data_IF_452599595920
#
_entry.id   IF_452599595920
#
_cell.length_a   1.000
_cell.length_b   1.000
_cell.length_c   1.000
_cell.angle_alpha   90.00
_cell.angle_beta   90.00
_cell.angle_gamma   90.00
#
_symmetry.space_group_name_H-M   'P 1'
#
loop_
_entity.id
_entity.type
_entity.pdbx_description
1 polymer ?
#
# COMPACT_ATOMS: atom_id res chain seq x y z
N UNK A 1 -48.81 36.98 51.08
CA UNK A 1 -48.68 37.35 49.03
C UNK A 1 -48.02 35.86 48.18
N UNK A 2 -48.83 35.82 47.74
CA UNK A 2 -48.77 34.41 46.98
C UNK A 2 -47.13 34.38 46.21
N UNK A 3 -46.58 33.37 45.97
CA UNK A 3 -45.46 32.71 45.34
C UNK A 3 -45.65 31.29 44.97
N UNK A 4 -46.21 31.29 43.41
CA UNK A 4 -46.36 29.78 42.73
C UNK A 4 -45.84 28.45 43.02
N UNK A 5 -46.60 27.69 43.47
CA UNK A 5 -45.65 26.61 43.34
C UNK A 5 -45.32 25.54 42.02
N UNK A 6 -44.03 25.91 41.40
CA UNK A 6 -44.23 24.67 40.63
C UNK A 6 -43.38 23.45 41.10
N UNK A 7 -44.54 22.17 40.74
CA UNK A 7 -44.45 21.11 41.86
C UNK A 7 -43.42 20.26 40.75
N UNK A 8 -42.48 19.95 41.56
CA UNK A 8 -41.08 19.30 40.54
C UNK A 8 -41.29 17.42 40.19
N UNK A 9 -42.45 16.90 40.35
CA UNK A 9 -42.91 15.90 40.12
C UNK A 9 -43.34 15.98 38.41
N UNK A 10 -43.94 17.09 37.95
CA UNK A 10 -44.43 17.07 36.81
C UNK A 10 -43.23 17.46 36.02
N UNK A 11 -42.04 17.93 36.30
CA UNK A 11 -41.17 18.30 35.40
C UNK A 11 -40.40 16.94 35.09
N UNK A 12 -40.11 15.76 36.21
CA UNK A 12 -39.63 14.77 36.00
C UNK A 12 -40.62 13.53 35.06
N UNK A 13 -41.80 13.86 35.15
CA UNK A 13 -42.45 13.14 34.02
C UNK A 13 -42.16 13.31 32.66
N UNK A 14 -41.99 14.87 32.44
CA UNK A 14 -42.16 15.40 31.28
C UNK A 14 -40.70 14.90 30.42
N UNK A 15 -39.48 14.86 31.31
CA UNK A 15 -38.48 14.58 30.60
C UNK A 15 -38.34 13.02 30.46
N UNK A 16 -38.73 11.84 31.58
CA UNK A 16 -38.88 10.68 30.89
C UNK A 16 -39.49 10.42 29.88
N UNK A 17 -40.78 11.16 29.85
CA UNK A 17 -41.44 10.43 28.43
C UNK A 17 -40.72 11.54 26.64
N UNK A 18 -39.81 12.23 27.01
CA UNK A 18 -39.51 13.11 26.47
C UNK A 18 -37.78 11.91 25.96
N UNK A 19 -37.20 11.61 26.73
CA UNK A 19 -35.94 10.69 26.50
C UNK A 19 -36.16 9.31 26.03
N UNK A 20 -37.76 9.00 26.47
CA UNK A 20 -37.77 7.18 26.04
C UNK A 20 -38.43 8.01 24.53
N UNK A 21 -39.19 8.99 24.01
CA UNK A 21 -39.23 9.13 23.16
C UNK A 21 -38.35 9.25 21.91
N UNK A 22 -36.72 9.77 22.27
CA UNK A 22 -35.33 9.99 22.26
C UNK A 22 -34.99 8.73 21.58
N UNK A 23 -35.02 8.09 22.41
CA UNK A 23 -34.33 6.69 22.43
C UNK A 23 -35.31 5.64 21.32
N UNK A 24 -36.27 5.67 21.28
CA UNK A 24 -37.06 4.95 20.31
C UNK A 24 -37.17 5.29 18.74
N UNK A 25 -37.11 7.09 18.70
CA UNK A 25 -36.60 7.54 17.94
C UNK A 25 -35.17 7.15 17.35
N UNK A 26 -33.49 6.72 18.29
CA UNK A 26 -32.69 6.17 17.70
C UNK A 26 -32.73 5.21 17.41
N UNK A 27 -32.83 4.19 17.95
CA UNK A 27 -32.95 2.71 17.64
C UNK A 27 -34.06 2.61 16.50
N UNK A 28 -35.21 3.44 16.21
CA UNK A 28 -35.62 3.06 14.84
C UNK A 28 -34.62 4.00 13.75
N UNK A 29 -33.96 5.40 13.91
CA UNK A 29 -32.61 5.75 13.04
C UNK A 29 -31.72 5.01 12.45
N UNK A 30 -31.09 4.36 14.15
CA UNK A 30 -30.13 3.02 13.80
C UNK A 30 -30.26 1.84 13.46
N UNK A 31 -31.97 1.29 13.38
CA UNK A 31 -32.26 -0.19 12.52
C UNK A 31 -32.57 0.53 11.04
N UNK A 32 -32.73 1.63 10.77
CA UNK A 32 -32.50 2.33 9.50
C UNK A 32 -31.46 2.66 9.15
N UNK A 33 -30.42 2.98 9.71
CA UNK A 33 -29.08 3.22 9.25
C UNK A 33 -28.49 1.82 8.86
N UNK A 34 -28.73 0.87 10.00
CA UNK A 34 -28.50 -0.93 9.66
C UNK A 34 -28.93 -1.54 8.64
N UNK A 35 -30.44 -0.83 8.40
CA UNK A 35 -31.13 -1.29 6.98
C UNK A 35 -31.03 -0.70 5.75
N UNK A 36 -30.68 0.45 5.72
CA UNK A 36 -30.45 1.04 4.75
C UNK A 36 -28.35 0.90 4.33
N UNK A 37 -27.37 0.35 5.07
CA UNK A 37 -26.28 0.15 4.67
C UNK A 37 -26.33 -1.57 4.19
N UNK A 38 -27.15 -2.37 4.30
CA UNK A 38 -27.05 -3.54 4.06
C UNK A 38 -28.16 -3.57 2.35
N UNK A 39 -27.52 -2.89 1.33
CA UNK A 39 -28.11 -3.32 -0.17
C UNK A 39 -28.17 -2.38 -1.18
N UNK A 40 -26.43 -2.02 -1.46
CA UNK A 40 -26.07 -1.44 -2.40
C UNK A 40 -25.39 -2.57 -2.92
N UNK A 41 -25.39 -4.21 -2.65
CA UNK A 41 -24.59 -4.72 -4.21
C UNK A 41 -25.01 -4.12 -5.25
N UNK A 42 -23.99 -4.15 -5.94
CA UNK A 42 -23.15 -4.19 -6.89
C UNK A 42 -24.51 -3.93 -7.92
N UNK A 43 -24.83 -3.02 -8.39
CA UNK A 43 -25.30 -2.57 -9.94
C UNK A 43 -24.08 -2.66 -11.04
N UNK A 44 -23.17 -3.14 -11.84
CA UNK A 44 -22.27 -3.04 -12.27
C UNK A 44 -20.76 -3.21 -12.29
N UNK A 45 -20.61 -3.13 -10.87
CA UNK A 45 -19.03 -3.94 -10.26
C UNK A 45 -18.58 -4.67 -10.48
N UNK A 46 -17.33 -5.31 -11.09
CA UNK A 46 -16.70 -6.52 -11.67
C UNK A 46 -15.80 -7.15 -10.56
N UNK A 47 -16.27 -6.23 -9.28
CA UNK A 47 -15.28 -6.85 -7.62
C UNK A 47 -16.24 -5.76 -6.59
N UNK A 48 -16.09 -6.17 -5.40
CA UNK A 48 -16.59 -5.69 -4.36
C UNK A 48 -16.44 -3.84 -4.19
N UNK A 49 -15.15 -3.52 -4.68
CA UNK A 49 -14.98 -1.61 -4.88
C UNK A 49 -15.08 -1.36 -5.79
N UNK A 50 -15.26 -1.99 -7.15
CA UNK A 50 -14.86 -1.79 -8.37
C UNK A 50 -16.26 -0.37 -8.68
N UNK A 51 -15.05 0.45 -9.78
CA UNK A 51 -15.82 1.93 -10.28
C UNK A 51 -15.00 1.74 -11.50
N UNK A 52 -16.16 1.45 -12.93
CA UNK A 52 -16.04 2.20 -14.12
C UNK A 52 -15.32 3.22 -14.40
N UNK A 53 -14.38 3.45 -15.05
CA UNK A 53 -14.01 4.71 -15.84
C UNK A 53 -14.16 4.46 -17.84
N UNK A 54 -14.78 5.88 -17.91
CA UNK A 54 -14.87 5.85 -19.32
C UNK A 54 -13.27 6.65 -19.47
N UNK A 55 -12.64 6.74 -20.86
CA UNK A 55 -11.40 7.45 -21.32
C UNK A 55 -10.74 8.06 -20.86
N UNK A 56 -12.24 9.51 -20.68
CA UNK A 56 -12.18 11.01 -20.47
C UNK A 56 -11.71 10.82 -19.10
N UNK A 57 -12.49 10.44 -17.79
CA UNK A 57 -12.39 9.65 -16.48
C UNK A 57 -11.30 9.66 -16.15
N UNK A 58 -10.67 8.39 -16.94
CA UNK A 58 -9.70 7.90 -16.75
C UNK A 58 -8.24 8.90 -16.95
N UNK A 59 -8.20 9.64 -17.83
CA UNK A 59 -7.39 10.10 -18.66
C UNK A 59 -7.32 11.75 -17.44
N UNK A 60 -8.39 11.96 -17.47
CA UNK A 60 -8.55 13.00 -15.63
C UNK A 60 -8.18 12.50 -15.13
N UNK A 61 -8.26 11.62 -13.89
CA UNK A 61 -7.53 10.64 -13.09
C UNK A 61 -6.32 10.67 -12.83
N UNK A 62 -5.47 10.40 -14.19
CA UNK A 62 -4.28 9.92 -14.15
C UNK A 62 -3.40 11.36 -13.83
N UNK A 63 -4.23 12.11 -14.74
CA UNK A 63 -3.20 13.59 -14.58
C UNK A 63 -3.35 14.57 -13.71
N UNK A 64 -4.64 14.46 -12.68
CA UNK A 64 -4.59 15.19 -11.68
C UNK A 64 -4.06 14.17 -10.30
N UNK A 65 -3.92 12.95 -10.83
CA UNK A 65 -3.67 12.09 -9.58
C UNK A 65 -1.51 11.86 -9.83
N UNK A 66 -1.05 12.21 -11.07
CA UNK A 66 0.17 12.94 -11.09
C UNK A 66 0.45 14.28 -10.40
N UNK A 67 -0.45 15.44 -11.06
CA UNK A 67 -0.05 16.59 -10.18
C UNK A 67 0.12 16.75 -8.97
N UNK A 68 -1.27 15.87 -7.98
CA UNK A 68 -1.29 15.81 -6.49
C UNK A 68 -0.42 14.87 -6.13
N UNK A 69 0.07 13.83 -6.60
CA UNK A 69 1.12 13.04 -6.42
C UNK A 69 2.66 13.59 -6.27
N UNK A 70 2.89 14.67 -7.15
CA UNK A 70 3.98 15.42 -7.35
C UNK A 70 4.19 16.57 -6.63
N UNK A 71 2.83 16.78 -5.92
CA UNK A 71 2.81 18.29 -5.28
C UNK A 71 2.71 17.98 -3.48
N UNK A 72 2.49 16.29 -3.61
CA UNK A 72 2.31 15.98 -2.35
C UNK A 72 2.54 14.26 -1.96
N UNK A 73 3.50 13.85 -1.75
CA UNK A 73 4.60 12.72 -1.76
C UNK A 73 3.87 11.79 -0.96
N UNK A 74 3.24 12.55 -0.13
CA UNK A 74 2.16 11.63 1.33
C UNK A 74 0.66 11.51 0.79
N UNK A 75 0.22 11.66 -0.22
CA UNK A 75 -0.65 11.30 -0.73
C UNK A 75 -0.64 9.91 -1.65
N UNK A 76 -0.83 8.82 -0.61
CA UNK A 76 -0.62 7.05 -1.25
C UNK A 76 -2.03 7.09 -1.91
N UNK A 77 -2.93 7.79 -1.65
CA UNK A 77 -4.26 7.43 -2.51
C UNK A 77 -3.82 7.95 -3.51
N UNK A 78 -3.14 9.15 -4.23
CA UNK A 78 -3.26 9.41 -5.57
C UNK A 78 -2.03 9.03 -6.14
N UNK A 79 -1.27 8.29 -5.34
CA UNK A 79 0.05 7.33 -6.27
C UNK A 79 -0.89 6.22 -6.65
N UNK A 80 -2.08 5.49 -6.02
CA UNK A 80 -2.78 4.18 -6.06
C UNK A 80 -3.76 4.49 -7.36
N UNK A 81 -4.34 5.99 -7.07
CA UNK A 81 -5.02 6.40 -8.38
C UNK A 81 -4.01 6.67 -10.05
N UNK A 82 -3.12 7.22 -9.67
CA UNK A 82 -2.34 7.32 -10.57
C UNK A 82 -1.75 5.72 -11.21
N UNK A 83 -1.24 4.82 -10.10
CA UNK A 83 -0.89 3.15 -10.63
C UNK A 83 -2.16 2.83 -11.58
N UNK A 84 -3.68 2.72 -11.28
CA UNK A 84 -4.06 1.77 -11.69
C UNK A 84 -4.73 2.81 -12.99
N UNK A 85 -5.05 4.22 -13.29
CA UNK A 85 -4.98 4.90 -14.24
C UNK A 85 -4.28 4.27 -15.52
N UNK A 86 -3.08 4.56 -15.51
CA UNK A 86 -1.73 4.17 -15.96
C UNK A 86 -1.26 2.74 -16.27
N UNK A 87 -1.71 1.58 -15.21
CA UNK A 87 -1.28 0.22 -15.28
C UNK A 87 -2.03 -0.54 -16.02
N UNK A 88 -3.35 -0.19 -17.09
CA UNK A 88 -3.41 -1.36 -17.98
C UNK A 88 -2.83 -2.29 -18.71
N UNK A 89 -2.05 -1.98 -19.65
CA UNK A 89 -1.30 -2.81 -20.75
C UNK A 89 -0.56 -3.53 -19.79
N UNK A 90 0.47 -2.48 -18.67
CA UNK A 90 1.83 -3.49 -17.85
C UNK A 90 1.20 -4.35 -17.00
N UNK A 91 0.00 -5.00 -16.35
CA UNK A 91 -0.79 -5.29 -15.45
C UNK A 91 -1.09 -6.41 -16.37
N UNK A 92 -1.38 -6.67 -17.38
CA UNK A 92 -1.44 -8.03 -18.75
C UNK A 92 0.06 -8.58 -18.84
N UNK A 93 1.02 -8.23 -19.13
CA UNK A 93 2.44 -8.47 -18.74
C UNK A 93 2.52 -9.22 -17.94
N UNK A 94 2.54 -8.64 -16.50
CA UNK A 94 2.61 -8.89 -15.17
C UNK A 94 2.01 -10.20 -14.86
N UNK A 95 0.51 -10.49 -15.34
CA UNK A 95 -0.01 -11.66 -15.14
C UNK A 95 0.31 -12.57 -16.04
N UNK A 96 0.87 -12.28 -17.55
CA UNK A 96 1.64 -13.43 -18.04
C UNK A 96 2.86 -13.64 -17.50
N UNK A 97 3.84 -12.96 -16.81
CA UNK A 97 4.82 -13.86 -16.38
C UNK A 97 3.79 -14.21 -15.04
N UNK A 98 3.43 -14.10 -14.57
CA UNK A 98 2.69 -14.79 -13.08
C UNK A 98 2.30 -16.21 -13.68
N UNK A 99 1.37 -16.13 -14.85
CA UNK A 99 0.90 -17.31 -15.53
C UNK A 99 2.27 -18.41 -15.73
N UNK A 100 3.11 -17.85 -16.74
CA UNK A 100 4.06 -18.87 -16.89
C UNK A 100 5.14 -19.35 -15.75
N UNK A 101 4.96 -18.62 -14.25
CA UNK A 101 5.76 -19.37 -13.28
C UNK A 101 4.71 -20.15 -12.36
N UNK A 102 4.70 -21.47 -11.65
CA UNK A 102 3.87 -22.75 -11.14
C UNK A 102 3.54 -21.74 -9.95
N UNK A 103 4.24 -20.75 -8.90
CA UNK A 103 3.63 -19.76 -7.78
C UNK A 103 3.37 -19.07 -8.75
N UNK A 104 3.28 -18.54 -9.13
CA UNK A 104 2.73 -17.25 -9.62
C UNK A 104 0.97 -17.53 -10.57
N UNK A 105 1.02 -18.78 -10.61
CA UNK A 105 -0.45 -19.47 -10.80
C UNK A 105 -1.30 -20.05 -9.91
N UNK A 106 -0.85 -20.47 -8.51
CA UNK A 106 -1.30 -20.46 -7.19
C UNK A 106 -1.90 -19.14 -7.01
N UNK A 107 -0.63 -18.18 -6.95
CA UNK A 107 -1.13 -16.87 -7.00
C UNK A 107 -2.21 -16.35 -7.48
N UNK A 108 -2.42 -16.10 -9.01
CA UNK A 108 -3.37 -16.00 -9.57
C UNK A 108 -5.24 -16.85 -8.94
N UNK A 109 -4.58 -17.96 -8.43
CA UNK A 109 -6.07 -19.13 -8.32
C UNK A 109 -6.70 -18.68 -6.97
N UNK A 110 -5.54 -18.47 -6.18
CA UNK A 110 -6.43 -18.74 -4.72
C UNK A 110 -6.03 -17.16 -4.10
N UNK A 111 -5.61 -16.21 -4.89
CA UNK A 111 -5.27 -14.40 -4.40
C UNK A 111 -5.34 -14.36 -2.85
N UNK A 112 -3.77 -15.14 -2.61
CA UNK A 112 -4.08 -14.44 -0.68
C UNK A 112 -4.17 -13.20 -0.98
N UNK A 113 -4.10 -12.32 0.13
CA UNK A 113 -4.01 -10.83 0.74
C UNK A 113 -2.97 -11.01 1.95
N UNK A 114 -2.49 -10.09 2.10
CA UNK A 114 -1.93 -9.16 2.84
C UNK A 114 -1.90 -8.02 3.59
N UNK A 115 -2.83 -8.22 4.73
CA UNK A 115 -3.30 -7.24 5.63
C UNK A 115 -2.79 -8.16 6.88
N UNK A 116 -3.30 -6.85 7.98
CA UNK A 116 -3.26 -7.08 9.56
C UNK A 116 -4.51 -8.36 9.76
N UNK A 117 -5.47 -8.46 9.12
CA UNK A 117 -6.70 -9.61 8.85
C UNK A 117 -6.19 -11.14 8.57
N UNK A 118 -4.83 -11.20 7.62
CA UNK A 118 -4.53 -12.26 7.22
C UNK A 118 -2.88 -12.81 7.56
N UNK A 119 -2.49 -11.46 8.51
CA UNK A 119 -0.97 -11.47 9.42
C UNK A 119 -0.78 -11.27 10.13
N UNK A 120 -0.38 -12.12 11.05
CA UNK A 120 -0.55 -11.85 12.67
C UNK A 120 0.87 -11.29 13.11
N UNK A 121 0.89 -10.44 13.05
CA UNK A 121 1.84 -9.75 13.22
C UNK A 121 2.70 -10.05 14.49
N UNK A 122 1.98 -10.35 15.32
CA UNK A 122 2.36 -10.51 16.98
C UNK A 122 3.35 -11.88 16.53
N UNK A 123 3.06 -12.65 16.31
CA UNK A 123 3.59 -13.74 15.71
C UNK A 123 4.46 -13.72 14.68
N UNK A 124 4.41 -12.54 13.64
CA UNK A 124 5.69 -12.18 13.10
C UNK A 124 6.81 -11.59 13.87
N UNK A 125 6.73 -10.78 14.92
CA UNK A 125 7.31 -10.55 15.84
C UNK A 125 7.95 -11.45 17.02
N UNK A 126 7.74 -12.41 17.17
CA UNK A 126 8.29 -13.79 18.01
C UNK A 126 9.25 -14.79 17.28
N UNK A 127 9.25 -13.96 16.02
CA UNK A 127 9.75 -14.61 15.37
C UNK A 127 11.46 -14.54 15.54
N UNK A 128 12.61 -15.56 15.04
CA UNK A 128 14.10 -15.24 15.28
C UNK A 128 14.65 -14.29 14.71
N UNK A 129 14.93 -13.65 15.37
CA UNK A 129 15.68 -11.98 14.20
C UNK A 129 16.85 -12.71 13.16
N UNK A 130 16.62 -12.17 12.18
CA UNK A 130 17.30 -12.26 11.03
C UNK A 130 16.09 -13.36 9.60
N UNK A 131 15.11 -13.57 10.53
CA UNK A 131 14.24 -14.27 9.89
C UNK A 131 13.26 -13.11 9.40
N UNK A 132 12.54 -13.70 7.59
CA UNK A 132 11.97 -12.89 7.04
C UNK A 132 10.92 -11.83 7.64
N UNK A 133 10.08 -12.57 8.56
CA UNK A 133 8.95 -12.08 9.18
C UNK A 133 9.40 -11.33 10.20
N UNK A 134 10.36 -11.34 11.14
CA UNK A 134 11.09 -10.61 12.23
C UNK A 134 11.30 -9.32 11.67
N UNK A 135 11.82 -9.40 10.33
CA UNK A 135 12.75 -8.38 10.22
C UNK A 135 11.64 -7.21 9.37
N UNK A 136 10.86 -8.18 8.94
CA UNK A 136 9.71 -7.35 8.42
C UNK A 136 9.08 -6.49 9.14
N UNK A 137 8.50 -7.31 10.51
CA UNK A 137 7.95 -7.03 11.69
C UNK A 137 8.45 -5.47 12.24
N UNK A 138 9.97 -5.70 12.51
CA UNK A 138 11.08 -4.73 12.93
C UNK A 138 10.87 -3.61 12.03
N UNK A 139 11.01 -3.48 10.27
CA UNK A 139 10.59 -2.73 9.65
C UNK A 139 9.44 -2.00 9.97
N UNK A 140 8.50 -2.81 9.71
CA UNK A 140 7.02 -1.70 9.76
C UNK A 140 6.78 -0.77 11.56
N UNK A 141 7.76 -0.84 12.11
CA UNK A 141 7.58 -0.49 13.33
C UNK A 141 9.13 1.02 13.58
N UNK A 142 9.90 0.54 12.80
CA UNK A 142 11.09 1.36 12.27
C UNK A 142 10.29 2.66 11.79
N UNK A 143 9.26 2.50 11.00
CA UNK A 143 9.02 3.07 9.66
C UNK A 143 7.75 3.69 10.69
N UNK A 144 6.82 3.60 10.93
CA UNK A 144 5.74 3.63 11.91
C UNK A 144 4.68 3.55 11.28
N UNK A 145 4.59 2.43 10.18
CA UNK A 145 3.67 2.00 9.10
C UNK A 145 3.13 0.76 9.56
N UNK A 146 1.70 0.59 8.57
CA UNK A 146 0.88 -0.60 9.06
C UNK A 146 0.76 -1.38 7.73
N UNK A 147 0.62 -2.90 7.40
CA UNK A 147 0.06 -3.79 6.20
C UNK A 147 -1.27 -2.99 5.59
N UNK A 148 -2.19 -2.09 6.54
CA UNK A 148 -3.65 -1.60 6.13
C UNK A 148 -3.81 -0.45 5.33
N UNK A 149 -2.24 0.07 5.60
CA UNK A 149 -2.09 1.90 4.56
C UNK A 149 -2.33 1.51 3.44
N UNK A 150 -2.78 0.25 2.89
CA UNK A 150 -2.79 -0.27 1.25
C UNK A 150 -4.06 0.08 0.66
N UNK A 151 -4.12 0.86 -0.35
CA UNK A 151 -6.01 1.26 -1.06
C UNK A 151 -5.96 -0.02 -1.47
N UNK A 152 -7.72 0.11 -1.47
CA UNK A 152 -7.92 -1.10 -2.50
C UNK A 152 -7.89 -0.93 -3.98
N UNK A 153 -7.89 -1.64 -4.52
CA UNK A 153 -7.95 -1.29 -6.25
C UNK A 153 -9.37 -1.04 -6.68
N UNK A 154 -9.80 -0.35 -7.42
CA UNK A 154 -11.25 0.39 -7.70
C UNK A 154 -11.36 0.64 -9.24
N UNK A 155 -10.18 0.96 -10.22
CA UNK A 155 -10.39 1.29 -11.44
C UNK A 155 -9.80 0.50 -12.74
N UNK A 156 -9.80 -0.88 -12.07
CA UNK A 156 -9.40 -1.77 -12.99
C UNK A 156 -10.49 -2.59 -13.48
N UNK A 157 -10.74 -2.76 -14.94
CA UNK A 157 -12.09 -3.85 -15.33
C UNK A 157 -11.76 -5.08 -14.68
N UNK A 158 -10.50 -5.31 -15.19
CA UNK A 158 -10.32 -6.72 -14.97
C UNK A 158 -10.44 -7.53 -13.63
N UNK A 159 -11.09 -8.38 -12.75
CA UNK A 159 -10.85 -8.56 -11.41
C UNK A 159 -9.45 -9.60 -11.93
N UNK A 160 -8.81 -10.25 -12.09
CA UNK A 160 -7.41 -10.60 -12.65
C UNK A 160 -6.30 -9.72 -12.30
N UNK A 161 -6.63 -8.68 -12.88
CA UNK A 161 -5.59 -7.46 -13.63
C UNK A 161 -5.71 -6.64 -11.92
N UNK A 162 -6.67 -6.59 -11.12
CA UNK A 162 -7.05 -5.91 -10.11
C UNK A 162 -6.42 -6.67 -8.94
N UNK A 163 -6.76 -7.84 -8.94
CA UNK A 163 -5.73 -8.99 -8.16
C UNK A 163 -4.00 -8.61 -8.21
N UNK A 164 -3.74 -8.51 -9.38
CA UNK A 164 -2.15 -8.52 -9.47
C UNK A 164 -2.25 -6.90 -8.91
N UNK A 165 -2.57 -5.99 -9.39
CA UNK A 165 -2.35 -4.75 -8.81
C UNK A 165 -2.52 -4.42 -7.38
N UNK A 166 -3.40 -5.13 -6.85
CA UNK A 166 -3.46 -5.66 -5.39
C UNK A 166 -2.45 -6.14 -4.72
N UNK A 167 -2.06 -7.06 -5.33
CA UNK A 167 -0.73 -7.92 -4.62
C UNK A 167 0.65 -6.97 -4.53
N UNK A 168 1.05 -6.40 -6.11
CA UNK A 168 1.57 -5.50 -5.87
C UNK A 168 1.85 -4.74 -5.13
N UNK A 169 0.63 -3.89 -5.01
CA UNK A 169 0.54 -2.31 -3.35
C UNK A 169 1.12 -3.29 -2.28
N UNK A 170 0.32 -4.24 -1.76
CA UNK A 170 -0.11 -4.66 -0.69
C UNK A 170 1.78 -5.57 0.13
N UNK A 171 2.71 -6.36 -1.15
CA UNK A 171 3.69 -6.40 -1.58
C UNK A 171 4.97 -5.23 -0.98
N UNK A 172 4.62 -4.53 -1.37
CA UNK A 172 5.78 -3.06 -1.64
C UNK A 172 6.42 -2.95 -0.11
N UNK A 173 6.00 -3.39 0.40
CA UNK A 173 6.83 -2.99 1.81
C UNK A 173 7.77 -4.06 1.74
N UNK A 174 7.12 -5.16 1.62
CA UNK A 174 8.67 -6.64 1.43
C UNK A 174 10.06 -5.84 0.73
N UNK A 175 9.33 -5.49 -0.51
CA UNK A 175 10.50 -4.86 -1.41
C UNK A 175 11.68 -4.18 -0.55
N UNK A 176 11.21 -3.05 -0.02
CA UNK A 176 11.85 -2.32 0.92
C UNK A 176 12.73 -3.65 2.27
N UNK A 177 12.12 -3.96 2.62
CA UNK A 177 12.90 -5.06 3.57
C UNK A 177 14.17 -6.41 3.12
N UNK A 178 13.59 -6.75 2.21
CA UNK A 178 14.41 -7.98 1.18
C UNK A 178 15.56 -7.39 0.56
N UNK A 179 15.30 -5.84 -0.29
CA UNK A 179 16.87 -5.25 -1.18
C UNK A 179 17.67 -4.75 -0.44
N UNK A 180 17.68 -4.18 1.09
CA UNK A 180 18.35 -3.30 2.04
C UNK A 180 17.90 -2.46 2.62
N UNK A 181 17.59 -3.07 3.98
CA UNK A 181 16.13 -2.56 4.42
C UNK A 181 15.69 -0.90 4.45
N UNK A 182 15.20 -0.15 3.28
CA UNK A 182 15.36 1.02 2.91
C UNK A 182 13.81 1.82 3.75
N UNK A 183 14.28 2.43 4.31
CA UNK A 183 12.94 3.07 5.06
C UNK A 183 11.96 4.16 3.84
N UNK A 184 10.74 4.47 4.88
CA UNK A 184 9.86 5.40 3.68
C UNK A 184 10.03 6.45 3.88
N UNK A 185 11.29 7.76 3.31
CA UNK A 185 11.99 8.38 3.08
C UNK A 185 11.78 8.46 1.68
N UNK A 186 12.28 9.97 1.11
CA UNK A 186 12.16 10.04 -0.66
C UNK A 186 13.62 9.21 -1.06
N UNK A 187 14.51 9.13 -0.16
CA UNK A 187 15.36 8.80 -1.08
C UNK A 187 15.38 7.15 -0.81
N UNK A 188 14.86 6.52 0.10
CA UNK A 188 14.15 4.86 0.46
C UNK A 188 13.35 4.66 -1.29
N UNK A 189 12.51 5.42 -1.20
CA UNK A 189 11.45 5.28 -2.05
C UNK A 189 11.64 5.07 -3.52
N UNK A 190 12.46 6.26 -3.77
CA UNK A 190 13.08 6.17 -4.87
C UNK A 190 14.12 4.82 -5.61
N UNK A 191 14.61 4.25 -4.63
CA UNK A 191 15.73 3.46 -4.46
C UNK A 191 14.61 1.94 -5.01
N UNK A 192 13.36 2.16 -4.49
CA UNK A 192 12.53 0.95 -4.61
C UNK A 192 11.72 1.07 -5.62
N UNK A 193 11.61 2.20 -6.07
CA UNK A 193 10.98 2.64 -7.59
C UNK A 193 11.81 2.02 -8.55
N UNK A 194 12.67 2.33 -8.60
CA UNK A 194 14.06 1.63 -9.49
C UNK A 194 13.31 0.00 -9.53
N UNK A 195 13.98 -0.55 -8.28
CA UNK A 195 13.85 -1.75 -8.66
C UNK A 195 12.60 -2.36 -9.06
N UNK A 196 11.61 -1.79 -8.46
CA UNK A 196 9.83 -2.17 -9.33
C UNK A 196 10.17 -1.71 -10.47
N UNK A 197 10.62 -0.74 -11.33
CA UNK A 197 10.26 -0.83 -12.64
C UNK A 197 11.59 -1.61 -13.37
N UNK A 198 12.70 -2.23 -12.54
CA UNK A 198 13.34 -2.91 -13.09
C UNK A 198 12.77 -4.17 -12.98
N UNK A 199 12.45 -4.68 -12.40
CA UNK A 199 11.59 -6.10 -12.17
C UNK A 199 10.68 -6.24 -12.56
N UNK A 200 9.38 -5.29 -12.90
CA UNK A 200 7.89 -5.38 -12.88
C UNK A 200 7.66 -4.53 -14.08
N UNK A 201 8.26 -3.35 -14.57
CA UNK A 201 7.89 -2.64 -15.40
C UNK A 201 6.73 -1.51 -15.13
N UNK A 202 6.14 -1.46 -14.11
CA UNK A 202 5.03 -0.63 -13.85
C UNK A 202 5.13 0.76 -13.99
N UNK A 203 4.39 1.84 -14.90
CA UNK A 203 4.17 2.83 -15.29
C UNK A 203 4.60 4.02 -14.13
N UNK A 204 3.71 3.61 -13.43
CA UNK A 204 3.93 4.68 -11.74
C UNK A 204 5.11 4.82 -10.94
N UNK A 205 5.92 3.39 -10.87
CA UNK A 205 7.46 3.17 -10.88
C UNK A 205 8.44 4.15 -11.46
N UNK A 206 7.86 4.02 -12.62
CA UNK A 206 9.36 4.45 -13.26
C UNK A 206 9.34 5.99 -13.25
N UNK A 207 7.06 6.80 -13.24
CA UNK A 207 7.49 8.39 -13.38
C UNK A 207 8.00 8.71 -11.56
N UNK A 208 7.44 7.74 -10.49
CA UNK A 208 8.27 8.08 -8.83
C UNK A 208 9.93 8.10 -8.93
N UNK A 209 10.44 7.04 -9.66
CA UNK A 209 11.77 7.45 -9.82
C UNK A 209 12.53 8.07 -10.70
N UNK A 210 11.69 8.48 -11.98
CA UNK A 210 12.32 9.77 -12.53
C UNK A 210 12.07 11.03 -11.84
N UNK A 211 10.72 11.16 -11.92
CA UNK A 211 10.56 12.28 -11.18
C UNK A 211 10.71 12.66 -9.52
N UNK A 212 10.69 11.77 -8.72
CA UNK A 212 10.80 11.63 -7.55
C UNK A 212 12.02 12.24 -6.93
N UNK A 213 13.26 12.15 -7.18
CA UNK A 213 14.51 12.83 -7.52
C UNK A 213 14.62 14.33 -7.36
N UNK A 214 13.20 15.24 -8.45
CA UNK A 214 13.71 16.46 -8.15
C UNK A 214 13.26 17.29 -6.79
N UNK A 215 12.64 16.29 -5.71
CA UNK A 215 12.68 17.06 -4.55
C UNK A 215 14.06 16.90 -3.62
N UNK A 216 14.95 16.11 -4.28
CA UNK A 216 16.18 16.49 -3.60
C UNK A 216 17.12 16.93 -3.59
N UNK A 217 17.69 17.43 -2.99
CA UNK A 217 18.87 18.87 -3.51
C UNK A 217 19.63 18.51 -4.28
N UNK A 218 20.34 18.83 -5.22
CA UNK A 218 20.96 18.37 -6.35
C UNK A 218 22.05 17.79 -6.09
N UNK A 219 22.70 17.45 -5.53
CA UNK A 219 24.12 17.12 -4.77
C UNK A 219 23.59 15.46 -4.12
N UNK A 220 22.61 15.44 -3.27
CA UNK A 220 21.86 14.13 -2.80
C UNK A 220 21.27 13.38 -3.61
N UNK A 221 20.78 14.31 -4.89
CA UNK A 221 20.32 13.67 -5.93
C UNK A 221 21.54 13.25 -6.98
N UNK A 222 22.33 13.43 -6.87
CA UNK A 222 23.37 12.43 -7.97
C UNK A 222 23.91 11.81 -7.28
N UNK A 223 24.46 11.78 -6.06
CA UNK A 223 25.08 10.79 -5.14
C UNK A 223 24.09 9.53 -5.39
N UNK A 224 22.33 9.78 -4.72
CA UNK A 224 21.98 8.41 -5.06
C UNK A 224 21.46 7.87 -6.20
N UNK A 225 21.46 8.65 -7.32
CA UNK A 225 21.54 8.42 -8.60
C UNK A 225 22.97 7.49 -9.32
N UNK A 226 23.79 7.71 -8.59
CA UNK A 226 25.04 7.16 -9.34
C UNK A 226 25.60 6.41 -8.03
N UNK A 227 25.06 6.12 -6.75
CA UNK A 227 25.19 5.09 -5.91
C UNK A 227 24.23 4.14 -6.37
N UNK A 228 23.07 4.31 -6.28
CA UNK A 228 22.00 3.18 -6.30
C UNK A 228 21.33 2.88 -7.64
N UNK A 229 21.31 3.54 -8.41
CA UNK A 229 20.19 3.35 -9.50
C UNK A 229 21.27 2.22 -10.59
N UNK A 230 22.34 2.14 -10.63
CA UNK A 230 22.84 0.95 -11.29
C UNK A 230 22.74 0.01 -10.92
N UNK A 231 22.85 0.14 -9.43
CA UNK A 231 22.43 -1.40 -8.56
C UNK A 231 21.24 -2.06 -8.67
N UNK A 232 20.14 -1.18 -8.49
CA UNK A 232 18.44 -1.38 -8.32
C UNK A 232 18.65 -1.79 -10.13
N UNK A 233 18.47 -1.10 -11.06
CA UNK A 233 18.43 -1.74 -11.99
C UNK A 233 18.89 -3.26 -12.55
N UNK A 234 19.91 -3.31 -12.15
CA UNK A 234 20.83 -4.82 -12.35
C UNK A 234 19.97 -5.72 -11.79
N UNK A 235 20.16 -5.47 -10.48
CA UNK A 235 19.37 -6.48 -9.33
C UNK A 235 18.17 -6.66 -9.67
N UNK A 236 17.06 -5.59 -9.86
CA UNK A 236 15.68 -5.71 -9.96
C UNK A 236 15.37 -6.26 -11.72
N UNK A 237 16.30 -6.41 -12.44
CA UNK A 237 16.54 -6.98 -13.83
C UNK A 237 17.01 -8.48 -13.44
N UNK A 238 17.39 -8.91 -13.02
CA UNK A 238 18.40 -10.31 -12.52
C UNK A 238 17.82 -11.27 -11.56
N UNK A 239 16.86 -10.57 -10.57
CA UNK A 239 16.23 -10.99 -9.85
C UNK A 239 14.90 -11.77 -10.18
N UNK A 240 14.48 -12.50 -9.34
CA UNK A 240 13.22 -13.39 -9.44
C UNK A 240 11.88 -12.74 -9.68
N UNK A 241 10.84 -13.17 -10.62
CA UNK A 241 9.80 -11.80 -10.75
C UNK A 241 9.05 -11.71 -9.24
N UNK A 242 9.12 -10.68 -8.36
CA UNK A 242 8.93 -10.64 -7.26
C UNK A 242 7.88 -10.78 -7.07
N UNK A 243 6.70 -10.55 -8.21
CA UNK A 243 5.23 -10.67 -7.95
C UNK A 243 4.58 -12.18 -7.77
N UNK A 244 5.58 -13.18 -8.20
CA UNK A 244 5.32 -14.78 -8.24
C UNK A 244 5.82 -14.95 -6.71
N UNK A 245 6.83 -13.89 -5.80
CA UNK A 245 7.04 -14.89 -4.82
C UNK A 245 6.01 -15.42 -3.79
N UNK A 246 5.74 -16.08 -3.03
CA UNK A 246 4.65 -16.35 -2.35
C UNK A 246 5.17 -16.03 -0.88
N UNK A 247 5.17 -15.06 -0.82
CA UNK A 247 5.70 -14.28 0.18
C UNK A 247 5.41 -14.77 1.94
N UNK A 248 3.77 -15.14 2.15
CA UNK A 248 3.24 -15.93 3.03
C UNK A 248 3.56 -17.28 3.48
N UNK A 249 4.36 -17.97 2.72
CA UNK A 249 4.95 -18.68 3.23
C UNK A 249 6.78 -18.83 3.48
N UNK A 250 6.86 -17.75 3.67
CA UNK A 250 8.85 -17.46 3.47
C UNK A 250 8.80 -16.43 5.38
N UNK A 251 7.67 -16.19 5.88
CA UNK A 251 7.94 -15.82 7.22
C UNK A 251 9.27 -16.25 8.39
N UNK A 252 9.19 -17.57 8.43
CA UNK A 252 10.37 -18.55 9.19
C UNK A 252 11.91 -17.99 7.96
N UNK A 253 11.70 -17.99 6.96
CA UNK A 253 12.60 -18.08 6.20
C UNK A 253 14.04 -17.45 6.76
N UNK A 254 15.04 -17.72 6.71
CA UNK A 254 16.46 -16.35 7.37
C UNK A 254 15.98 -15.26 6.01
N UNK A 255 16.50 -14.59 6.19
CA UNK A 255 16.20 -13.55 5.28
C UNK A 255 17.70 -13.25 4.19
N UNK A 256 18.65 -13.63 4.54
CA UNK A 256 19.75 -13.96 3.98
C UNK A 256 19.87 -15.24 3.16
N UNK A 257 18.75 -16.41 3.38
CA UNK A 257 18.31 -17.47 2.73
C UNK A 257 17.59 -17.26 1.77
N UNK A 258 16.48 -16.32 1.67
CA UNK A 258 15.33 -15.71 0.76
C UNK A 258 16.29 -14.76 0.08
N UNK A 259 17.10 -14.04 0.26
CA UNK A 259 17.68 -13.32 -0.32
C UNK A 259 18.40 -14.24 -1.87
N UNK A 260 19.30 -14.70 -1.70
CA UNK A 260 19.80 -16.32 -2.41
C UNK A 260 18.93 -16.67 -2.98
N UNK A 261 17.66 -17.41 -2.74
CA UNK A 261 16.69 -18.10 -3.16
C UNK A 261 16.09 -17.23 -4.41
N UNK A 262 16.00 -16.13 -4.42
CA UNK A 262 15.49 -14.93 -5.12
C UNK A 262 16.62 -13.83 -5.81
N UNK A 263 17.83 -14.53 -5.91
CA UNK A 263 18.91 -13.93 -6.66
C UNK A 263 19.07 -12.39 -6.44
N UNK A 264 18.62 -11.78 -5.71
CA UNK A 264 18.71 -10.39 -4.71
C UNK A 264 19.62 -10.58 -4.01
N UNK A 265 21.03 -9.38 -4.61
CA UNK A 265 22.31 -8.95 -4.12
C UNK A 265 22.17 -8.21 -3.36
N UNK A 266 22.92 -7.80 -2.09
CA UNK A 266 23.01 -6.57 -1.61
C UNK A 266 23.80 -5.40 -1.84
N UNK A 267 22.85 -4.33 -1.32
CA UNK A 267 23.40 -2.89 -1.95
C UNK A 267 24.76 -2.54 -1.84
N UNK A 268 25.00 -1.09 -2.86
CA UNK A 268 26.54 -1.06 -2.66
C UNK A 268 26.93 -0.56 -1.36
N UNK A 269 26.43 -0.04 -0.66
CA UNK A 269 26.50 0.38 0.26
C UNK A 269 25.35 0.43 1.73
N UNK A 270 25.68 -0.11 2.91
CA UNK A 270 24.70 0.21 3.87
C UNK A 270 23.80 1.41 3.77
N UNK A 271 22.42 1.85 3.52
CA UNK A 271 21.90 2.73 3.37
C UNK A 271 22.05 3.58 4.82
N UNK A 272 22.11 3.49 5.97
CA UNK A 272 22.08 4.26 6.77
C UNK A 272 23.33 4.83 6.85
N UNK A 273 24.64 4.35 6.71
CA UNK A 273 25.86 4.58 6.10
C UNK A 273 26.31 5.69 5.21
N UNK A 274 25.23 5.55 4.27
CA UNK A 274 24.70 6.37 2.58
C UNK A 274 24.23 7.49 3.20
N UNK A 275 22.96 7.47 4.17
CA UNK A 275 22.46 8.64 4.82
C UNK A 275 22.63 9.38 5.47
N UNK A 276 24.02 8.85 6.92
CA UNK A 276 24.73 9.34 7.17
C UNK A 276 25.77 10.56 6.45
N UNK A 277 26.45 10.12 5.08
CA UNK A 277 27.44 10.64 4.47
C UNK A 277 26.73 11.79 4.04
N UNK A 278 25.57 11.80 3.51
CA UNK A 278 24.80 13.32 2.28
C UNK A 278 23.92 14.04 3.50
N UNK A 279 24.30 14.05 5.17
CA UNK A 279 23.60 14.90 5.91
C UNK A 279 24.86 16.52 5.64
N UNK A 280 26.30 16.38 5.29
CA UNK A 280 27.24 17.64 5.13
C UNK A 280 26.98 18.02 4.12
N UNK A 281 25.68 17.66 2.65
CA UNK A 281 26.11 17.95 1.47
C UNK A 281 25.33 19.34 1.85
N UNK A 282 26.14 20.49 0.44
CA UNK A 282 25.35 21.91 0.79
C UNK A 282 24.07 21.41 0.23
N UNK A 283 22.87 22.21 0.56
CA UNK A 283 21.42 22.12 0.39
C UNK A 283 21.31 22.26 -1.29
#
# INVERSE_FOLDING_TARGET
>A
MARSLVNPLRILQFTRTLQASYRHGRVLAQQRQFSDSRATETEGGLYEKHVRLNGFSRAFLAIGSAVASLNNPYRADMVAVLSETTGGPFLARLRDQMLADPAGRRLLKYRPSINSHTIDLKSLDSLPNGSFGKEYSNWLRSCNVSPDSREPVRFIDSPELAYVMQRYRECHDFYHVITGPFPVNISGEIIVKWIELANMGLPVAGLSAIFGPLRLPSERRRALLRTYVPWALRMGSSCKPLICVEWEKHWNTPLADLKRLLHISEPPVPFHDWLASQRNLPA
#
